data_IF_733501613516
#
_entry.id   IF_733501613516
#
_cell.length_a   1.000
_cell.length_b   1.000
_cell.length_c   1.000
_cell.angle_alpha   90.00
_cell.angle_beta   90.00
_cell.angle_gamma   90.00
#
_symmetry.space_group_name_H-M   'P 1'
#
loop_
_entity.id
_entity.type
_entity.pdbx_description
1 polymer ?
#
# COMPACT_ATOMS: atom_id res chain seq x y z
N UNK A 1 -3.14 2.38 -2.77
CA UNK A 1 -1.89 2.72 -1.79
C UNK A 1 -0.97 2.59 -1.64
N UNK A 2 0.46 3.70 -2.00
CA UNK A 2 1.67 3.11 -1.96
C UNK A 2 2.06 2.89 -0.69
N UNK A 3 2.43 1.60 -0.29
CA UNK A 3 2.95 0.99 1.19
C UNK A 3 3.77 1.42 1.79
N UNK A 4 4.87 2.49 1.12
CA UNK A 4 6.38 2.97 1.20
C UNK A 4 6.18 4.26 1.77
N UNK A 5 5.12 5.58 1.32
CA UNK A 5 5.07 6.71 1.79
C UNK A 5 3.74 6.67 2.32
N UNK A 6 2.80 5.73 2.43
CA UNK A 6 1.81 5.88 2.76
C UNK A 6 0.13 6.50 2.03
N UNK A 7 0.76 6.86 0.73
CA UNK A 7 0.00 8.00 0.27
C UNK A 7 -1.46 7.28 -0.44
N UNK A 8 -2.38 7.37 -0.09
CA UNK A 8 -3.29 6.98 -0.95
C UNK A 8 -4.11 7.63 -2.55
N UNK A 9 -4.21 6.93 -3.28
CA UNK A 9 -4.97 7.70 -4.70
C UNK A 9 -6.17 7.35 -5.05
N UNK A 10 -6.94 7.96 -4.83
CA UNK A 10 -8.45 7.11 -5.92
C UNK A 10 -8.03 7.15 -7.58
N UNK A 11 -7.89 5.92 -7.64
CA UNK A 11 -7.65 5.35 -9.34
C UNK A 11 -8.94 5.67 -9.91
N UNK A 12 -8.93 6.55 -10.79
CA UNK A 12 -9.65 6.94 -11.89
C UNK A 12 -9.09 6.25 -13.26
N UNK A 13 -9.74 6.38 -14.05
CA UNK A 13 -10.06 5.35 -14.90
C UNK A 13 -8.60 4.79 -16.46
N UNK A 14 -8.27 6.09 -16.46
CA UNK A 14 -7.33 6.39 -17.56
C UNK A 14 -5.65 6.72 -16.61
N UNK A 15 -5.61 6.75 -15.62
CA UNK A 15 -4.33 7.06 -14.53
C UNK A 15 -3.56 5.94 -14.49
N UNK A 16 -2.23 5.53 -15.37
CA UNK A 16 -1.52 4.45 -14.86
C UNK A 16 -1.22 4.61 -13.63
N UNK A 17 -0.85 4.21 -13.09
CA UNK A 17 -0.79 3.84 -11.48
C UNK A 17 1.51 3.85 -11.55
N UNK A 18 1.62 4.33 -11.02
CA UNK A 18 2.84 4.88 -11.23
C UNK A 18 3.44 3.50 -9.88
N UNK A 19 4.90 3.03 -10.27
CA UNK A 19 5.68 2.15 -9.34
C UNK A 19 5.19 2.28 -7.71
N UNK A 20 5.04 1.18 -6.99
CA UNK A 20 4.84 1.36 -5.47
C UNK A 20 3.25 1.29 -4.81
N UNK A 21 2.72 1.81 -5.54
CA UNK A 21 1.19 1.27 -5.23
C UNK A 21 0.58 0.33 -5.24
N UNK A 22 -0.04 -0.36 -4.62
CA UNK A 22 -0.68 -1.70 -4.63
C UNK A 22 -2.44 -1.58 -3.84
N UNK A 23 -2.90 -1.82 -4.83
CA UNK A 23 -4.60 -2.27 -4.47
C UNK A 23 -4.98 -2.04 -2.94
N UNK A 24 -5.76 -1.71 -2.68
CA UNK A 24 -6.59 -2.27 -1.31
C UNK A 24 -7.63 -3.18 -1.51
N UNK A 25 -7.42 -4.28 -0.04
CA UNK A 25 -8.27 -5.09 -0.30
C UNK A 25 -9.48 -4.69 -0.07
N UNK A 26 -10.79 -5.27 -0.35
CA UNK A 26 -11.79 -5.00 -0.08
C UNK A 26 -12.37 -4.58 1.21
N UNK A 27 -11.91 -5.16 2.27
CA UNK A 27 -12.10 -5.38 3.28
C UNK A 27 -11.68 -3.91 4.03
N UNK A 28 -10.35 -2.80 3.57
CA UNK A 28 -10.26 -2.12 3.84
C UNK A 28 -10.47 -0.70 3.08
N UNK A 29 -11.04 -1.00 2.18
CA UNK A 29 -11.38 0.09 1.12
C UNK A 29 -12.66 1.30 1.54
N UNK A 30 -13.54 0.98 3.08
CA UNK A 30 -14.51 1.39 3.72
C UNK A 30 -13.53 2.75 4.30
N UNK A 31 -12.35 2.12 4.71
CA UNK A 31 -11.62 2.89 5.62
C UNK A 31 -11.30 4.37 4.80
N UNK A 32 -10.25 3.48 3.47
CA UNK A 32 -9.65 4.08 2.99
C UNK A 32 -10.30 5.34 1.73
N UNK A 33 -11.94 4.71 1.92
CA UNK A 33 -12.34 5.96 1.55
C UNK A 33 -13.01 6.85 2.27
N UNK A 34 -13.07 6.45 3.57
CA UNK A 34 -13.50 7.46 4.60
C UNK A 34 -12.11 8.36 4.93
N UNK A 35 -11.08 7.75 4.81
CA UNK A 35 -9.75 8.93 4.66
C UNK A 35 -9.72 9.40 3.36
N UNK A 36 -9.84 9.50 1.97
CA UNK A 36 -9.97 10.21 0.87
C UNK A 36 -10.94 11.39 0.83
N UNK A 37 -12.49 10.28 1.55
CA UNK A 37 -13.31 11.66 1.60
C UNK A 37 -13.50 12.06 0.36
N UNK A 38 -13.88 12.93 -0.25
CA UNK A 38 -13.43 13.93 -1.33
C UNK A 38 -12.73 14.46 -2.09
N UNK A 39 -11.55 13.88 -1.38
CA UNK A 39 -10.00 14.38 -2.08
C UNK A 39 -10.03 13.16 -2.71
N UNK A 40 -8.94 13.78 -3.71
CA UNK A 40 -8.04 12.29 -5.10
C UNK A 40 -6.81 11.89 -4.46
N UNK A 41 -6.12 12.58 -3.45
CA UNK A 41 -5.21 11.91 -2.70
C UNK A 41 -5.28 12.00 -1.16
N UNK A 42 -4.12 11.48 -0.30
CA UNK A 42 -4.28 11.30 1.01
C UNK A 42 -3.05 11.07 1.65
N UNK A 43 -2.22 11.96 1.88
CA UNK A 43 -1.25 10.64 3.01
C UNK A 43 -2.05 9.87 4.39
N UNK A 44 -1.89 8.91 4.73
CA UNK A 44 -2.05 8.07 5.71
C UNK A 44 -0.82 7.81 6.97
N UNK A 45 -0.85 8.23 7.93
CA UNK A 45 0.25 8.01 9.03
C UNK A 45 0.39 6.31 8.94
N UNK A 46 1.26 6.01 8.81
CA UNK A 46 2.17 4.32 8.40
C UNK A 46 2.65 4.19 10.13
N UNK A 47 2.91 4.84 10.60
CA UNK A 47 3.69 4.84 12.07
C UNK A 47 2.34 4.06 13.15
N UNK A 48 1.33 4.93 12.80
CA UNK A 48 -0.38 4.46 13.49
C UNK A 48 -0.24 3.08 13.61
N UNK A 49 -1.30 2.95 14.73
CA UNK A 49 -1.68 1.25 14.55
C UNK A 49 -3.24 0.91 14.03
N UNK A 50 -3.75 2.25 12.94
CA UNK A 50 -4.96 1.59 12.24
C UNK A 50 -4.57 0.44 11.45
N UNK A 51 -5.80 0.68 10.93
CA UNK A 51 -5.56 -0.80 10.01
C UNK A 51 -5.46 -1.02 8.40
N UNK A 52 -5.38 0.18 7.67
CA UNK A 52 -4.44 0.74 6.62
C UNK A 52 -2.98 0.78 7.28
N UNK A 53 -2.80 1.16 7.94
CA UNK A 53 -0.91 1.42 8.65
C UNK A 53 -0.65 -0.41 8.83
N UNK A 54 -1.28 -0.94 9.37
CA UNK A 54 -0.90 -2.52 9.37
C UNK A 54 -0.97 -3.17 8.33
N UNK A 55 -2.08 -3.15 7.32
CA UNK A 55 -1.72 -3.39 6.37
C UNK A 55 -0.52 -3.12 5.40
N UNK A 56 -0.09 -2.07 5.40
CA UNK A 56 0.86 -1.38 5.07
C UNK A 56 2.18 -2.32 5.16
N UNK A 57 2.32 -2.20 6.35
CA UNK A 57 3.24 -2.79 7.35
C UNK A 57 3.35 -4.36 7.24
N UNK A 58 2.13 -5.15 6.90
CA UNK A 58 2.02 -6.84 6.49
C UNK A 58 2.85 -6.42 4.98
N UNK A 59 2.25 -6.06 4.31
CA UNK A 59 2.77 -6.00 2.19
C UNK A 59 4.13 -5.37 2.69
N UNK A 60 4.71 -4.51 3.39
CA UNK A 60 5.99 -3.93 3.15
C UNK A 60 6.90 -5.52 3.65
N UNK A 61 6.62 -6.23 4.89
CA UNK A 61 6.91 -7.72 5.58
C UNK A 61 6.86 -8.95 4.29
N UNK A 62 5.88 -8.67 3.76
CA UNK A 62 5.66 -9.77 2.54
C UNK A 62 7.02 -9.54 1.04
N UNK A 63 6.64 -8.16 0.91
CA UNK A 63 7.70 -7.44 -0.06
C UNK A 63 9.57 -7.85 0.21
N UNK A 64 9.79 -7.66 1.31
CA UNK A 64 10.93 -7.63 2.19
C UNK A 64 11.14 -9.45 2.28
N UNK A 65 10.24 -10.44 2.51
CA UNK A 65 10.20 -11.43 2.50
C UNK A 65 10.63 -12.20 1.25
N UNK A 66 10.22 -11.71 0.15
CA UNK A 66 10.59 -12.31 -1.43
C UNK A 66 11.58 -11.98 -2.06
N UNK A 67 11.87 -10.24 -1.70
CA UNK A 67 13.50 -9.85 -2.23
C UNK A 67 14.49 -11.32 -1.34
N UNK A 68 14.61 -11.66 -0.24
CA UNK A 68 15.22 -12.46 0.41
C UNK A 68 15.01 -13.81 -0.27
N UNK A 69 14.15 -14.30 -0.59
CA UNK A 69 14.00 -15.42 -0.81
C UNK A 69 14.73 -15.59 -2.20
N UNK A 70 14.20 -14.71 -3.16
CA UNK A 70 14.76 -14.65 -4.38
C UNK A 70 16.26 -14.17 -4.37
N UNK A 71 17.28 -13.35 -3.49
CA UNK A 71 18.45 -13.34 -3.51
C UNK A 71 19.15 -14.51 -3.07
N UNK A 72 18.52 -15.37 -2.06
CA UNK A 72 19.00 -17.05 -1.29
C UNK A 72 19.29 -18.14 -2.71
N UNK A 73 17.81 -17.81 -3.64
CA UNK A 73 17.86 -18.85 -4.79
C UNK A 73 18.96 -18.33 -5.39
N UNK A 74 18.90 -17.29 -5.90
CA UNK A 74 20.10 -16.77 -6.98
C UNK A 74 21.63 -16.68 -6.27
N UNK A 75 21.57 -17.35 -5.54
CA UNK A 75 23.05 -17.22 -4.73
C UNK A 75 23.48 -18.94 -5.04
N UNK A 76 22.56 -19.95 -5.13
CA UNK A 76 22.97 -21.27 -5.78
C UNK A 76 22.95 -21.61 -7.29
#
# INVERSE_FOLDING_TARGET
MNIDTGELIRLKQSQPVSGGFVPIPRELQREANKHLSEKDSVIVDLSSNGPLSKWAKAQRKKRRKAVRKSRKQNRK
#
